data_IF_180058212294
#
_entry.id   IF_180058212294
#
_cell.length_a   1.000
_cell.length_b   1.000
_cell.length_c   1.000
_cell.angle_alpha   90.00
_cell.angle_beta   90.00
_cell.angle_gamma   90.00
#
_symmetry.space_group_name_H-M   'P 1'
#
loop_
_entity.id
_entity.type
_entity.pdbx_description
1 polymer ?
#
# COMPACT_ATOMS: atom_id res chain seq x y z
N UNK A 1 19.55 28.66 -5.41
CA UNK A 1 18.82 27.66 -4.64
C UNK A 1 19.20 26.48 -5.19
N UNK A 2 20.23 26.29 -4.63
CA UNK A 2 21.61 24.98 -4.72
C UNK A 2 21.89 23.86 -4.35
N UNK A 3 21.19 23.43 -2.88
CA UNK A 3 21.63 22.38 -2.10
C UNK A 3 20.05 21.57 -1.63
N UNK A 4 19.57 21.43 -2.75
CA UNK A 4 18.12 20.65 -2.70
C UNK A 4 18.64 19.51 -3.00
N UNK A 5 18.79 18.36 -2.49
CA UNK A 5 18.73 16.75 -3.50
C UNK A 5 17.52 16.46 -4.56
N UNK A 6 17.77 16.31 -5.66
CA UNK A 6 16.92 15.94 -6.52
C UNK A 6 15.58 14.66 -5.59
N UNK A 7 14.11 15.08 -6.36
CA UNK A 7 12.84 13.86 -5.50
C UNK A 7 13.28 13.19 -5.94
N UNK A 8 14.07 12.34 -7.00
CA UNK A 8 14.04 11.02 -7.40
C UNK A 8 14.85 10.06 -5.96
N UNK A 9 15.71 11.23 -5.63
CA UNK A 9 16.64 10.05 -4.88
C UNK A 9 15.83 9.80 -3.58
N UNK A 10 14.70 9.77 -3.09
CA UNK A 10 13.53 9.75 -2.00
C UNK A 10 13.39 7.94 -2.16
N UNK A 11 13.19 7.93 -3.69
CA UNK A 11 12.46 6.13 -3.97
C UNK A 11 13.36 5.39 -4.48
N UNK A 12 14.47 5.93 -5.46
CA UNK A 12 15.61 5.31 -6.32
C UNK A 12 16.74 5.65 -5.68
N UNK A 13 17.01 3.83 -5.78
CA UNK A 13 18.29 3.10 -5.27
C UNK A 13 19.75 4.02 -5.92
N UNK A 14 20.59 4.09 -5.19
CA UNK A 14 21.92 4.55 -5.99
C UNK A 14 22.59 3.36 -6.09
N UNK A 15 23.75 3.51 -7.34
CA UNK A 15 24.33 2.26 -7.77
C UNK A 15 25.25 1.56 -6.66
N UNK A 16 24.97 0.74 -6.40
CA UNK A 16 25.64 -0.18 -5.20
C UNK A 16 24.86 -0.17 -3.55
N UNK A 17 23.91 0.55 -3.67
CA UNK A 17 22.81 0.77 -2.59
C UNK A 17 21.64 -0.52 -2.24
N UNK A 18 21.87 -1.64 -1.58
CA UNK A 18 20.88 -2.28 -0.85
C UNK A 18 19.49 -1.81 -0.86
N UNK A 19 18.71 -2.43 -1.20
CA UNK A 19 17.00 -2.27 -0.70
C UNK A 19 16.34 -2.22 0.81
N UNK A 20 17.63 -3.23 1.27
CA UNK A 20 17.53 -3.80 2.77
C UNK A 20 18.26 -4.22 3.06
N UNK A 21 19.28 -3.74 4.08
CA UNK A 21 20.05 -4.55 5.28
C UNK A 21 19.98 -4.94 6.50
N UNK A 22 20.46 -6.33 7.04
CA UNK A 22 20.14 -6.91 7.88
C UNK A 22 21.31 -6.69 8.80
N UNK A 23 21.28 -6.20 9.88
CA UNK A 23 22.00 -6.09 11.59
C UNK A 23 21.25 -6.88 12.69
N UNK A 24 22.18 -8.08 12.67
CA UNK A 24 21.76 -8.92 13.71
C UNK A 24 22.39 -8.11 15.07
N UNK A 25 21.52 -8.27 16.16
CA UNK A 25 22.16 -7.68 17.38
C UNK A 25 22.35 -8.67 18.26
N UNK A 26 23.91 -8.73 18.82
CA UNK A 26 24.51 -8.69 19.09
C UNK A 26 23.99 -9.20 20.92
N UNK A 27 24.03 -8.25 21.55
CA UNK A 27 23.31 -7.22 23.28
C UNK A 27 22.20 -7.88 23.27
N UNK A 28 20.73 -8.58 22.49
CA UNK A 28 19.81 -9.29 22.68
C UNK A 28 19.16 -10.23 21.66
N UNK A 29 19.10 -11.80 22.26
CA UNK A 29 19.31 -13.20 21.85
C UNK A 29 17.63 -12.54 20.71
N UNK A 30 18.10 -13.19 20.11
CA UNK A 30 16.77 -13.53 18.42
C UNK A 30 15.85 -11.94 18.15
N UNK A 31 17.42 -11.08 18.02
CA UNK A 31 16.99 -9.66 17.77
C UNK A 31 17.70 -9.28 16.83
N UNK A 32 17.11 -8.63 15.72
CA UNK A 32 17.59 -8.03 14.43
C UNK A 32 17.27 -6.30 13.98
N UNK A 33 18.06 -5.99 13.40
CA UNK A 33 17.35 -4.48 13.03
C UNK A 33 17.79 -4.60 11.66
N UNK A 34 16.49 -4.62 11.12
CA UNK A 34 16.28 -4.34 8.79
C UNK A 34 16.34 -2.91 8.68
N UNK A 35 17.22 -3.06 7.94
CA UNK A 35 17.19 -0.66 7.34
C UNK A 35 16.76 -1.06 6.15
N UNK A 36 15.33 -0.60 5.90
CA UNK A 36 14.90 -0.25 4.65
C UNK A 36 15.64 1.03 4.02
N UNK A 37 16.23 0.98 2.85
CA UNK A 37 16.72 2.02 2.46
C UNK A 37 15.54 2.63 1.33
N UNK A 38 15.14 3.75 0.85
CA UNK A 38 14.60 4.35 0.40
C UNK A 38 12.75 4.37 0.31
N UNK A 39 12.42 4.09 1.77
CA UNK A 39 11.41 4.13 2.35
C UNK A 39 11.07 5.15 3.77
N UNK A 40 9.90 5.21 3.70
CA UNK A 40 9.70 6.19 5.20
C UNK A 40 8.48 5.37 6.28
N UNK A 41 8.14 6.59 6.83
CA UNK A 41 6.78 5.49 7.55
C UNK A 41 5.92 5.28 7.11
N UNK A 42 5.29 5.03 5.58
CA UNK A 42 4.62 4.88 5.55
C UNK A 42 4.66 2.84 5.36
N UNK A 43 5.88 2.40 4.87
CA UNK A 43 5.85 1.23 5.03
C UNK A 43 6.73 0.69 6.74
N UNK A 44 7.07 1.48 7.41
CA UNK A 44 7.84 1.15 8.79
C UNK A 44 6.43 1.11 9.48
N UNK A 45 5.55 2.29 9.66
CA UNK A 45 4.80 2.07 10.49
C UNK A 45 3.44 0.53 10.34
N UNK A 46 3.30 0.29 8.77
CA UNK A 46 2.44 -0.59 8.58
C UNK A 46 3.00 -2.21 8.74
N UNK A 47 3.97 -2.54 8.53
CA UNK A 47 4.86 -3.54 9.04
C UNK A 47 5.20 -3.92 10.33
N UNK A 48 5.58 -2.52 10.97
CA UNK A 48 5.73 -2.46 12.69
C UNK A 48 4.15 -3.31 13.74
N UNK A 49 3.00 -2.92 12.20
CA UNK A 49 1.52 -3.63 12.88
C UNK A 49 1.63 -5.17 12.61
N UNK A 50 1.81 -5.38 11.61
CA UNK A 50 1.73 -6.71 11.20
C UNK A 50 2.87 -7.35 11.83
N UNK A 51 3.96 -7.10 12.21
CA UNK A 51 4.87 -8.09 13.15
C UNK A 51 4.49 -8.11 14.55
N UNK A 52 3.84 -7.21 14.70
CA UNK A 52 3.46 -7.28 16.43
C UNK A 52 2.04 -7.97 16.22
N UNK A 53 1.36 -8.17 15.27
CA UNK A 53 0.15 -9.47 15.08
C UNK A 53 1.18 -10.89 14.91
N UNK A 54 1.95 -11.16 15.07
CA UNK A 54 2.26 -12.26 14.87
C UNK A 54 2.84 -12.72 16.48
N UNK A 55 2.42 -14.13 16.66
CA UNK A 55 2.82 -14.42 17.78
C UNK A 55 4.56 -14.81 17.91
N UNK A 56 4.30 -15.08 19.28
CA UNK A 56 6.17 -14.99 19.41
C UNK A 56 6.92 -13.90 19.00
N UNK A 57 6.62 -12.83 18.62
CA UNK A 57 7.27 -11.43 18.77
C UNK A 57 6.64 -10.83 20.45
N UNK A 58 8.23 -10.54 20.53
CA UNK A 58 8.38 -9.57 22.15
C UNK A 58 8.19 -8.18 21.79
N UNK A 59 9.14 -7.94 20.69
CA UNK A 59 9.14 -6.03 20.15
C UNK A 59 9.37 -6.23 19.07
N UNK A 60 8.52 -5.25 18.20
CA UNK A 60 8.71 -4.44 17.66
C UNK A 60 8.38 -2.70 17.26
N UNK A 61 9.81 -2.39 16.81
CA UNK A 61 9.48 -1.06 16.85
C UNK A 61 10.14 -0.63 15.58
N UNK A 62 9.86 0.64 15.12
CA UNK A 62 10.83 1.34 13.74
C UNK A 62 10.96 2.52 13.93
N UNK A 63 11.89 3.37 13.38
CA UNK A 63 12.39 4.58 13.82
C UNK A 63 12.98 5.07 12.31
N UNK A 64 12.86 6.18 12.07
CA UNK A 64 13.72 7.29 10.76
C UNK A 64 14.43 7.70 11.87
N UNK A 65 15.90 7.52 11.18
CA UNK A 65 17.18 8.23 12.02
C UNK A 65 17.20 9.82 11.80
N UNK A 66 16.98 10.68 10.54
CA UNK A 66 17.07 11.78 10.54
C UNK A 66 15.78 12.29 9.03
N UNK A 67 15.01 12.94 9.09
CA UNK A 67 13.67 13.19 7.88
C UNK A 67 14.72 13.11 6.72
N UNK A 68 15.28 14.03 6.61
CA UNK A 68 15.94 14.06 5.31
C UNK A 68 17.07 13.08 4.29
N UNK A 69 16.65 12.26 5.15
CA UNK A 69 17.50 10.32 4.73
C UNK A 69 16.33 9.77 4.63
N UNK A 70 15.70 9.13 3.41
CA UNK A 70 14.86 8.15 3.31
C UNK A 70 15.17 6.45 3.79
N UNK A 71 15.44 6.19 4.94
CA UNK A 71 15.77 5.14 5.47
C UNK A 71 14.68 4.77 7.26
N UNK A 72 14.20 3.73 7.32
CA UNK A 72 13.51 3.66 7.92
C UNK A 72 14.43 2.04 8.54
N UNK A 73 14.38 2.09 10.31
CA UNK A 73 15.12 1.01 10.97
C UNK A 73 14.07 0.37 11.70
N UNK A 74 13.59 -1.35 11.16
CA UNK A 74 12.75 -1.52 11.85
C UNK A 74 13.43 -2.87 12.61
N UNK A 75 13.32 -2.79 14.40
CA UNK A 75 14.02 -3.87 15.03
C UNK A 75 12.76 -4.58 15.73
N UNK A 76 13.27 -5.77 14.98
CA UNK A 76 12.22 -7.02 15.71
C UNK A 76 12.93 -8.21 16.83
N UNK A 77 12.16 -8.54 17.75
CA UNK A 77 12.92 -9.57 18.91
C UNK A 77 11.82 -10.50 18.94
N UNK A 78 11.86 -11.39 18.65
CA UNK A 78 11.27 -12.89 19.14
C UNK A 78 11.61 -13.71 20.33
N UNK A 79 10.65 -14.54 20.75
CA UNK A 79 10.82 -15.50 21.83
C UNK A 79 11.87 -16.51 21.12
N UNK A 80 12.77 -16.63 20.18
CA UNK A 80 13.25 -17.88 19.39
C UNK A 80 12.41 -18.90 19.08
N UNK A 81 11.08 -18.99 19.24
CA UNK A 81 10.43 -20.23 18.23
C UNK A 81 10.53 -19.61 16.69
N UNK A 82 10.64 -18.62 16.22
CA UNK A 82 10.95 -18.17 15.31
C UNK A 82 11.96 -17.19 14.83
N UNK A 83 12.93 -17.06 13.62
CA UNK A 83 14.16 -15.90 13.30
C UNK A 83 13.11 -14.69 12.68
N UNK A 84 13.60 -13.47 13.48
CA UNK A 84 13.59 -12.18 13.35
C UNK A 84 12.79 -12.06 11.61
N UNK A 85 13.92 -12.49 10.95
CA UNK A 85 13.30 -12.83 9.66
C UNK A 85 12.58 -13.63 9.18
N UNK A 86 11.92 -14.45 9.56
CA UNK A 86 10.78 -15.59 8.94
C UNK A 86 9.67 -14.45 9.30
N UNK A 87 9.61 -14.28 10.59
CA UNK A 87 8.41 -13.54 10.82
C UNK A 87 8.15 -12.11 10.26
N UNK A 88 9.20 -11.71 9.67
CA UNK A 88 8.71 -10.18 9.34
C UNK A 88 8.29 -10.67 7.43
N UNK A 89 8.68 -11.90 7.10
CA UNK A 89 8.27 -12.82 5.87
C UNK A 89 6.97 -13.04 5.62
N UNK A 90 6.90 -13.84 6.87
CA UNK A 90 5.88 -14.00 7.66
C UNK A 90 4.59 -12.41 7.98
N UNK A 91 4.87 -11.64 7.97
CA UNK A 91 4.36 -10.37 8.10
C UNK A 91 3.55 -10.12 6.77
N UNK A 92 5.02 -9.63 5.68
CA UNK A 92 4.72 -9.24 4.56
C UNK A 92 3.48 -10.10 3.72
N UNK A 93 3.60 -11.41 4.26
CA UNK A 93 2.96 -12.14 3.10
C UNK A 93 1.44 -12.25 3.66
N UNK A 94 0.86 -11.82 4.95
CA UNK A 94 -0.40 -11.77 5.30
C UNK A 94 -0.71 -9.84 4.85
N UNK A 95 0.22 -9.05 4.88
CA UNK A 95 -0.17 -7.64 4.44
C UNK A 95 -0.50 -7.69 3.28
N UNK A 96 -0.17 -8.64 2.18
CA UNK A 96 -0.16 -8.74 0.89
C UNK A 96 -1.61 -9.53 0.76
N UNK A 97 -1.96 -10.37 1.11
CA UNK A 97 -3.29 -11.35 1.53
C UNK A 97 -4.33 -10.20 2.13
N UNK A 98 -4.27 -9.39 2.94
CA UNK A 98 -5.32 -8.35 3.40
C UNK A 98 -5.17 -7.22 2.62
N UNK A 99 -4.32 -6.78 1.72
CA UNK A 99 -4.52 -5.51 0.87
C UNK A 99 -5.33 -6.14 -0.42
N UNK A 100 -4.97 -7.38 -0.84
CA UNK A 100 -5.43 -8.45 -1.70
C UNK A 100 -7.17 -8.24 -1.35
N UNK A 101 -7.11 -9.01 -0.28
CA UNK A 101 -9.04 -8.52 -0.02
C UNK A 101 -9.43 -7.24 0.17
N UNK A 102 -9.10 -6.55 0.54
CA UNK A 102 -9.30 -5.04 0.66
C UNK A 102 -9.92 -4.61 -0.69
N UNK A 103 -8.79 -4.53 -1.58
CA UNK A 103 -8.99 -4.24 -3.22
C UNK A 103 -10.17 -5.27 -3.57
N UNK A 104 -10.72 -6.33 -3.73
CA UNK A 104 -11.66 -7.30 -3.97
C UNK A 104 -12.93 -6.73 -3.47
N UNK A 105 -12.71 -6.53 -2.24
CA UNK A 105 -14.09 -5.67 -1.16
C UNK A 105 -14.51 -4.35 -2.08
N UNK A 106 -13.69 -3.72 -2.16
CA UNK A 106 -13.42 -2.33 -2.24
C UNK A 106 -14.41 -2.14 -3.92
N UNK A 107 -13.64 -3.12 -4.79
CA UNK A 107 -13.95 -2.85 -6.29
C UNK A 107 -15.43 -3.25 -6.56
N UNK A 108 -15.86 -3.95 -6.16
CA UNK A 108 -17.31 -5.22 -5.75
C UNK A 108 -18.12 -3.95 -5.24
N UNK A 109 -18.04 -3.03 -3.88
CA UNK A 109 -18.97 -2.67 -3.41
C UNK A 109 -18.70 -1.18 -4.29
N UNK A 110 -17.92 -0.56 -5.32
CA UNK A 110 -18.04 0.63 -5.71
C UNK A 110 -18.83 0.11 -7.07
N UNK A 111 -18.37 -0.89 -7.82
CA UNK A 111 -19.21 -1.62 -8.88
C UNK A 111 -20.62 -1.56 -8.31
N UNK A 112 -21.15 -2.38 -7.43
CA UNK A 112 -22.49 -2.25 -7.22
C UNK A 112 -23.18 -1.05 -6.62
N UNK A 113 -22.23 0.06 -6.48
CA UNK A 113 -22.78 1.58 -6.26
C UNK A 113 -23.04 2.31 -7.67
N UNK A 114 -21.80 1.65 -8.00
CA UNK A 114 -21.91 2.58 -9.40
C UNK A 114 -23.33 1.74 -10.64
N UNK A 115 -23.53 0.61 -10.66
CA UNK A 115 -24.79 -0.23 -11.53
C UNK A 115 -26.18 0.42 -10.67
N UNK A 116 -25.96 0.78 -8.95
CA UNK A 116 -27.13 1.20 -8.41
C UNK A 116 -27.78 3.15 -8.63
N UNK A 117 -27.37 2.88 -9.85
CA UNK A 117 -27.98 4.03 -10.26
C UNK A 117 -29.50 4.18 -11.28
N UNK A 118 -30.28 2.88 -10.90
CA UNK A 118 -31.45 3.08 -10.89
C UNK A 118 -32.06 1.62 -10.35
N UNK A 119 -32.98 2.00 -9.25
CA UNK A 119 -33.71 1.37 -8.43
C UNK A 119 -33.31 1.08 -6.80
N UNK A 120 -33.88 1.59 -5.76
CA UNK A 120 -34.43 0.84 -4.72
C UNK A 120 -33.78 1.27 -3.41
N UNK A 121 -35.20 2.03 -2.56
CA UNK A 121 -35.20 2.24 -0.87
C UNK A 121 -34.74 1.27 -0.61
N UNK A 122 -33.76 0.59 -0.03
CA UNK A 122 -33.08 -0.52 0.91
C UNK A 122 -32.69 0.17 2.27
N UNK A 123 -33.41 -0.42 3.15
CA UNK A 123 -33.39 -0.14 4.55
C UNK A 123 -32.52 0.35 5.46
N UNK A 124 -30.81 0.65 5.15
CA UNK A 124 -30.14 0.64 6.12
C UNK A 124 -28.97 1.48 5.37
N UNK A 125 -29.55 2.62 4.88
CA UNK A 125 -28.84 4.05 3.85
C UNK A 125 -29.06 5.39 3.57
N UNK A 126 -30.01 5.22 4.90
CA UNK A 126 -30.22 6.28 4.72
C UNK A 126 -29.52 7.05 5.93
N UNK A 127 -28.96 8.64 5.71
CA UNK A 127 -27.91 9.88 6.78
C UNK A 127 -26.60 9.01 6.78
N UNK A 128 -26.08 8.95 5.88
CA UNK A 128 -24.42 10.03 5.79
C UNK A 128 -23.52 10.52 4.68
N UNK A 129 -24.48 10.95 4.43
CA UNK A 129 -24.04 12.14 3.07
C UNK A 129 -25.38 13.48 2.84
N UNK A 130 -25.62 14.22 3.37
CA UNK A 130 -26.33 15.44 3.50
C UNK A 130 -25.92 16.12 4.05
N UNK A 131 -25.13 17.33 3.63
CA UNK A 131 -24.49 18.50 4.48
C UNK A 131 -23.18 19.27 3.70
N UNK A 132 -23.32 19.02 2.80
CA UNK A 132 -22.38 20.38 1.49
C UNK A 132 -23.72 20.42 0.36
N UNK A 133 -24.22 21.44 -0.03
CA UNK A 133 -24.47 22.23 -0.47
C UNK A 133 -25.28 21.49 -2.07
N UNK A 134 -26.68 22.14 -1.90
CA UNK A 134 -27.80 22.48 -2.49
C UNK A 134 -27.37 23.41 -3.50
N UNK A 135 -26.10 23.18 -4.81
CA UNK A 135 -25.87 24.67 -5.75
C UNK A 135 -26.30 23.76 -7.19
N UNK A 136 -27.19 23.84 -7.98
CA UNK A 136 -27.35 24.56 -9.43
C UNK A 136 -26.45 23.76 -10.46
N UNK A 137 -27.45 23.01 -11.64
CA UNK A 137 -27.27 22.86 -12.77
C UNK A 137 -26.17 21.98 -13.06
N UNK A 138 -27.26 21.46 -14.56
CA UNK A 138 -27.33 19.95 -14.80
C UNK A 138 -26.38 20.11 -15.86
N UNK A 139 -25.20 19.43 -15.95
CA UNK A 139 -24.31 18.85 -17.46
C UNK A 139 -24.51 17.83 -17.56
N UNK A 140 -25.05 17.85 -19.00
CA UNK A 140 -25.10 16.86 -19.49
C UNK A 140 -24.29 16.16 -20.76
N UNK A 141 -23.63 15.37 -20.43
CA UNK A 141 -22.28 14.61 -20.80
C UNK A 141 -23.06 13.38 -21.94
N UNK A 142 -23.11 14.05 -23.25
CA UNK A 142 -23.75 13.70 -24.70
C UNK A 142 -22.61 12.42 -24.54
N UNK A 143 -23.22 11.22 -24.74
CA UNK A 143 -23.07 9.74 -25.12
C UNK A 143 -22.20 10.02 -26.56
N UNK A 144 -21.18 10.09 -26.87
CA UNK A 144 -20.59 10.29 -28.04
C UNK A 144 -20.80 8.88 -29.29
N UNK A 145 -21.59 9.03 -30.18
CA UNK A 145 -21.78 8.28 -30.74
C UNK A 145 -20.98 7.73 -31.77
N UNK A 146 -20.72 6.45 -31.45
CA UNK A 146 -19.84 5.78 -32.16
C UNK A 146 -19.76 4.43 -31.90
N UNK A 147 -20.61 3.57 -32.10
CA UNK A 147 -20.86 2.56 -32.29
C UNK A 147 -22.28 2.22 -33.97
N UNK A 148 -21.79 1.93 -34.78
CA UNK A 148 -21.68 0.51 -35.87
C UNK A 148 -21.27 0.92 -37.45
N UNK A 149 -20.07 -0.02 -37.80
CA UNK A 149 -20.32 -0.52 -38.71
C UNK A 149 -19.04 -1.01 -38.16
N UNK A 150 -18.68 -2.77 -38.67
CA UNK A 150 -19.41 -3.48 -39.69
C UNK A 150 -18.06 -4.02 -40.67
N UNK A 151 -17.17 -4.89 -40.14
CA UNK A 151 -16.19 -5.64 -41.21
C UNK A 151 -15.00 -5.85 -41.31
N UNK A 152 -14.70 -7.15 -40.86
CA UNK A 152 -13.66 -8.05 -41.09
C UNK A 152 -12.21 -7.40 -41.47
N UNK A 153 -11.46 -8.60 -40.73
CA UNK A 153 -9.93 -9.05 -41.23
C UNK A 153 -8.74 -8.16 -41.03
N UNK A 154 -7.87 -9.09 -40.20
CA UNK A 154 -6.81 -9.13 -40.39
C UNK A 154 -5.60 -8.34 -39.76
N UNK A 155 -4.39 -9.27 -38.95
CA UNK A 155 -3.12 -8.79 -39.38
C UNK A 155 -2.21 -8.42 -37.91
N UNK A 156 -1.93 -9.21 -37.45
CA UNK A 156 -0.83 -8.88 -36.19
C UNK A 156 0.43 -8.99 -36.86
N UNK A 157 0.92 -7.56 -36.51
CA UNK A 157 2.35 -7.37 -37.13
C UNK A 157 3.49 -7.00 -35.75
N UNK A 158 3.99 -6.86 -35.33
CA UNK A 158 4.53 -6.73 -34.02
C UNK A 158 5.83 -5.88 -34.34
N UNK A 159 6.21 -5.08 -33.58
CA UNK A 159 7.95 -4.40 -33.76
C UNK A 159 8.34 -4.45 -32.77
#
# INVERSE_FOLDING_TARGET
MANAPDRFTLFLLQPGEQRIEVQEDMRIPNAATFIFNKEDHTLGNMLRHAVLAQPGVLFCGYKVPHPLEPRVLVKIQTDGSLTPAEVLQQACTKLIVQMGALKQGWTKEVRLSADGGQYGSGAYGSHLWNAYGAGTQADTYSTDADRAAGGAIGGYVDM
#
